data_IF_122203362948
#
_entry.id   IF_122203362948
#
_cell.length_a   1.000
_cell.length_b   1.000
_cell.length_c   1.000
_cell.angle_alpha   90.00
_cell.angle_beta   90.00
_cell.angle_gamma   90.00
#
_symmetry.space_group_name_H-M   'P 1'
#
loop_
_entity.id
_entity.type
_entity.pdbx_description
1 polymer ?
#
# COMPACT_ATOMS: atom_id res chain seq x y z
N UNK A 1 -53.65 -20.64 -51.69
CA UNK A 1 -52.87 -20.77 -50.37
C UNK A 1 -51.70 -20.16 -50.48
N UNK A 2 -51.40 -18.99 -51.07
CA UNK A 2 -50.05 -18.53 -51.25
C UNK A 2 -49.68 -16.82 -50.53
N UNK A 3 -50.79 -16.76 -49.42
CA UNK A 3 -50.73 -15.11 -48.71
C UNK A 3 -50.29 -15.52 -47.52
N UNK A 4 -49.70 -16.62 -46.58
CA UNK A 4 -49.55 -16.76 -45.41
C UNK A 4 -48.19 -16.90 -45.03
N UNK A 5 -47.00 -17.32 -46.53
CA UNK A 5 -45.62 -17.11 -46.11
C UNK A 5 -45.46 -15.90 -45.93
N UNK A 6 -45.61 -15.20 -46.81
CA UNK A 6 -45.33 -13.72 -47.37
C UNK A 6 -45.38 -13.15 -45.93
N UNK A 7 -46.57 -13.15 -44.93
CA UNK A 7 -46.47 -12.20 -43.67
C UNK A 7 -45.03 -12.51 -42.63
N UNK A 8 -45.23 -14.02 -42.83
CA UNK A 8 -44.03 -14.43 -41.78
C UNK A 8 -42.78 -13.70 -42.04
N UNK A 9 -41.99 -13.66 -43.42
CA UNK A 9 -40.84 -13.09 -44.00
C UNK A 9 -40.69 -11.76 -43.52
N UNK A 10 -41.77 -11.35 -43.41
CA UNK A 10 -41.53 -9.56 -43.14
C UNK A 10 -41.36 -9.07 -41.56
N UNK A 11 -42.17 -9.83 -40.87
CA UNK A 11 -42.03 -9.88 -39.83
C UNK A 11 -40.77 -10.24 -38.92
N UNK A 12 -40.18 -11.41 -39.65
CA UNK A 12 -38.81 -11.49 -39.22
C UNK A 12 -37.87 -10.72 -39.49
N UNK A 13 -38.01 -10.35 -40.54
CA UNK A 13 -36.68 -8.86 -41.16
C UNK A 13 -36.93 -8.40 -40.42
N UNK A 14 -38.40 -7.30 -40.23
CA UNK A 14 -38.41 -6.43 -38.95
C UNK A 14 -37.41 -6.72 -37.73
N UNK A 15 -38.08 -7.95 -37.40
CA UNK A 15 -37.29 -8.59 -35.60
C UNK A 15 -35.86 -8.12 -35.59
N UNK A 16 -35.28 -8.98 -36.80
CA UNK A 16 -34.14 -9.14 -37.19
C UNK A 16 -33.26 -7.38 -37.06
N UNK A 17 -33.93 -6.41 -37.76
CA UNK A 17 -33.33 -5.08 -37.83
C UNK A 17 -33.40 -4.67 -36.74
N UNK A 18 -34.34 -4.63 -35.36
CA UNK A 18 -34.72 -3.97 -34.74
C UNK A 18 -33.21 -4.48 -33.49
N UNK A 19 -33.24 -6.12 -33.45
CA UNK A 19 -31.95 -6.58 -32.85
C UNK A 19 -30.93 -5.94 -32.89
N UNK A 20 -30.29 -5.70 -34.42
CA UNK A 20 -29.20 -4.88 -34.23
C UNK A 20 -29.13 -3.64 -34.12
N UNK A 21 -29.94 -2.87 -34.09
CA UNK A 21 -29.85 -1.29 -33.51
C UNK A 21 -29.86 -1.57 -32.10
N UNK A 22 -30.31 -2.18 -31.08
CA UNK A 22 -30.26 -2.46 -29.68
C UNK A 22 -28.87 -2.73 -29.65
N UNK A 23 -28.07 -3.78 -30.11
CA UNK A 23 -26.84 -4.77 -30.12
C UNK A 23 -25.41 -3.31 -30.18
N UNK A 24 -26.02 -2.49 -31.12
CA UNK A 24 -24.46 -1.30 -31.18
C UNK A 24 -24.70 -0.08 -29.97
N UNK A 25 -25.93 -0.06 -29.70
CA UNK A 25 -26.41 0.67 -28.30
C UNK A 25 -25.46 0.78 -26.92
N UNK A 26 -25.67 -1.08 -26.77
CA UNK A 26 -25.22 -1.55 -25.34
C UNK A 26 -23.34 -1.61 -25.26
N UNK A 27 -22.84 -2.01 -27.06
CA UNK A 27 -21.57 -1.84 -26.76
C UNK A 27 -20.64 -0.53 -26.52
N UNK A 28 -21.34 0.43 -27.15
CA UNK A 28 -20.57 1.77 -26.57
C UNK A 28 -20.75 2.41 -25.17
N UNK A 29 -22.04 2.04 -24.63
CA UNK A 29 -22.12 2.19 -23.24
C UNK A 29 -21.84 1.07 -22.29
N UNK A 30 -20.95 0.06 -22.69
CA UNK A 30 -20.19 -1.18 -21.99
C UNK A 30 -18.58 -1.02 -21.79
N UNK A 31 -18.39 0.12 -23.04
CA UNK A 31 -17.01 0.25 -23.66
C UNK A 31 -16.41 1.14 -22.69
N UNK A 32 -17.36 2.69 -22.59
CA UNK A 32 -17.31 3.63 -21.93
C UNK A 32 -17.11 3.58 -20.37
N UNK A 33 -18.27 2.47 -19.86
CA UNK A 33 -18.26 1.93 -18.38
C UNK A 33 -16.68 1.42 -17.93
N UNK A 34 -16.39 1.01 -18.81
CA UNK A 34 -15.06 0.12 -18.88
C UNK A 34 -13.64 0.66 -18.76
N UNK A 35 -13.73 1.85 -20.11
CA UNK A 35 -13.04 2.96 -19.90
C UNK A 35 -12.78 3.44 -18.58
N UNK A 36 -13.83 4.06 -18.05
CA UNK A 36 -13.87 4.97 -17.13
C UNK A 36 -13.67 4.04 -15.93
N UNK A 37 -13.56 2.77 -15.31
CA UNK A 37 -13.63 1.98 -14.47
C UNK A 37 -11.97 1.78 -13.98
N UNK A 38 -11.24 1.63 -15.55
CA UNK A 38 -9.54 1.96 -15.75
C UNK A 38 -8.75 2.83 -15.36
N UNK A 39 -9.37 4.04 -15.53
CA UNK A 39 -9.09 5.14 -14.96
C UNK A 39 -9.19 5.63 -13.33
N UNK A 40 -10.26 4.91 -13.39
CA UNK A 40 -10.84 4.86 -11.66
C UNK A 40 -9.24 3.78 -10.86
N UNK A 41 -8.89 3.56 -11.02
CA UNK A 41 -7.84 2.64 -10.51
C UNK A 41 -6.17 2.78 -10.46
N UNK A 42 -6.34 3.73 -11.45
CA UNK A 42 -4.72 4.47 -11.52
C UNK A 42 -4.53 5.61 -10.75
N UNK A 43 -5.38 5.89 -9.80
CA UNK A 43 -5.49 7.24 -9.08
C UNK A 43 -5.49 6.81 -7.26
N UNK A 44 -5.06 5.23 -7.39
CA UNK A 44 -4.70 5.31 -5.92
C UNK A 44 -3.30 5.44 -5.50
N UNK A 45 -2.73 5.61 -5.74
CA UNK A 45 -1.45 6.27 -5.12
C UNK A 45 -1.80 7.33 -4.08
N UNK A 46 -1.69 6.49 -2.68
CA UNK A 46 -2.01 6.86 -1.80
C UNK A 46 -0.66 7.27 -1.19
N UNK A 47 -0.25 8.04 -1.42
CA UNK A 47 1.44 9.05 -1.11
C UNK A 47 0.66 8.92 0.82
N UNK A 48 1.52 7.40 1.39
CA UNK A 48 1.65 7.54 2.61
C UNK A 48 2.90 8.09 3.20
N UNK A 49 2.37 8.71 4.84
CA UNK A 49 3.31 9.44 5.03
C UNK A 49 4.04 8.47 6.23
N UNK A 50 5.23 8.71 6.66
CA UNK A 50 6.09 8.00 7.66
C UNK A 50 5.30 7.95 8.99
N UNK A 51 3.91 9.02 9.19
CA UNK A 51 3.04 8.88 10.45
C UNK A 51 1.83 8.06 10.05
N UNK A 52 1.30 7.99 8.72
CA UNK A 52 0.34 6.69 9.20
C UNK A 52 1.20 5.30 8.89
N UNK A 53 2.42 5.33 8.27
CA UNK A 53 3.17 3.69 8.58
C UNK A 53 3.54 3.70 10.20
N UNK A 54 3.92 4.79 11.03
CA UNK A 54 4.50 4.65 12.73
C UNK A 54 2.67 4.18 13.25
N UNK A 55 1.47 4.85 12.70
CA UNK A 55 0.45 4.39 13.31
C UNK A 55 -0.16 3.20 12.83
N UNK A 56 -0.17 2.67 11.95
CA UNK A 56 -0.02 1.47 11.37
C UNK A 56 0.70 -0.13 12.09
N UNK A 57 2.28 0.24 12.40
CA UNK A 57 2.52 -0.30 12.98
C UNK A 57 1.90 -0.63 14.42
N UNK A 58 1.57 -0.03 15.09
CA UNK A 58 0.83 -0.58 16.13
C UNK A 58 -0.11 -1.32 15.99
N UNK A 59 -0.95 -1.99 15.05
CA UNK A 59 -1.71 -2.84 15.04
C UNK A 59 -1.05 -4.27 14.74
N UNK A 60 0.36 -4.05 14.27
CA UNK A 60 1.13 -4.94 13.94
C UNK A 60 2.19 -5.69 14.91
N UNK A 61 2.06 -5.12 16.35
CA UNK A 61 3.09 -5.61 17.18
C UNK A 61 2.79 -7.18 17.81
N UNK A 62 3.67 -7.76 17.81
CA UNK A 62 4.09 -8.92 18.54
C UNK A 62 4.59 -9.11 19.39
N UNK A 63 3.44 -9.55 20.55
CA UNK A 63 4.25 -9.31 22.32
C UNK A 63 5.04 -10.41 22.30
N UNK A 64 5.14 -11.55 21.79
CA UNK A 64 5.79 -12.70 22.05
C UNK A 64 7.19 -12.91 21.40
N UNK A 65 7.25 -12.27 20.21
CA UNK A 65 8.44 -11.84 19.86
C UNK A 65 9.51 -10.68 20.18
N UNK A 66 8.35 -10.45 21.31
CA UNK A 66 9.50 -8.83 21.98
C UNK A 66 9.67 -9.47 23.31
N UNK A 67 9.57 -10.66 23.91
CA UNK A 67 9.71 -11.17 25.55
C UNK A 67 11.62 -11.01 25.63
N UNK A 68 11.63 -10.52 26.61
CA UNK A 68 13.33 -10.67 26.92
C UNK A 68 13.76 -9.53 26.22
N UNK A 69 13.35 -8.64 25.00
CA UNK A 69 14.05 -7.78 24.20
C UNK A 69 13.87 -6.28 25.50
N UNK A 70 14.54 -5.54 25.41
CA UNK A 70 14.71 -4.46 26.13
C UNK A 70 15.69 -3.13 25.29
N UNK A 71 15.05 -2.53 24.08
CA UNK A 71 15.43 -1.76 23.02
C UNK A 71 14.83 -0.59 23.16
N UNK A 72 15.98 0.21 22.07
CA UNK A 72 15.30 1.86 21.84
C UNK A 72 15.65 2.00 20.65
N UNK A 73 14.89 2.31 20.02
CA UNK A 73 14.86 3.07 18.72
C UNK A 73 14.31 4.13 18.28
N UNK A 74 15.10 4.55 17.58
CA UNK A 74 15.04 6.30 17.02
C UNK A 74 15.09 6.15 15.72
N UNK A 75 14.25 6.68 14.95
CA UNK A 75 14.29 7.31 13.35
C UNK A 75 14.30 8.64 13.03
N UNK A 76 15.61 9.18 12.27
CA UNK A 76 15.42 10.53 11.68
C UNK A 76 14.83 10.62 10.13
N UNK A 77 14.03 11.37 9.77
CA UNK A 77 13.50 11.47 8.81
C UNK A 77 13.90 12.26 8.18
N UNK A 78 14.10 12.37 6.94
CA UNK A 78 14.35 13.53 5.86
C UNK A 78 13.66 14.01 4.96
N UNK A 79 13.15 15.15 4.49
CA UNK A 79 12.10 15.30 3.53
C UNK A 79 10.89 16.04 4.21
N UNK A 80 9.96 16.59 3.07
CA UNK A 80 8.91 17.40 3.51
C UNK A 80 8.24 16.87 4.09
N UNK A 81 7.79 15.59 4.55
CA UNK A 81 7.34 14.58 5.35
C UNK A 81 8.13 14.12 6.51
N UNK A 82 9.02 14.20 6.63
CA UNK A 82 10.22 14.04 7.78
C UNK A 82 9.98 14.65 9.20
N UNK A 83 10.90 13.88 10.02
CA UNK A 83 10.77 13.90 11.11
C UNK A 83 11.30 13.14 11.93
N UNK A 84 11.37 13.34 13.54
CA UNK A 84 11.83 11.81 14.39
C UNK A 84 10.70 11.26 15.06
N UNK A 85 10.77 10.02 15.39
CA UNK A 85 10.10 9.16 15.95
C UNK A 85 10.91 8.13 16.72
N UNK A 86 10.00 7.33 17.55
CA UNK A 86 10.92 6.13 18.85
C UNK A 86 10.11 5.51 18.81
N UNK A 87 10.79 4.19 19.42
CA UNK A 87 9.94 2.92 19.93
C UNK A 87 11.19 2.69 21.18
N UNK A 88 10.24 2.27 22.01
CA UNK A 88 11.28 1.36 23.18
C UNK A 88 10.24 0.30 23.28
N UNK A 89 10.91 -0.44 23.26
CA UNK A 89 10.32 -2.04 23.68
C UNK A 89 10.88 -2.23 24.90
N UNK A 90 10.07 -2.87 25.76
CA UNK A 90 10.29 -3.40 27.17
C UNK A 90 9.23 -4.67 27.62
N UNK A 91 10.14 -5.75 27.41
CA UNK A 91 9.81 -7.31 27.68
C UNK A 91 8.49 -7.65 26.98
N UNK A 92 7.87 -7.50 26.20
CA UNK A 92 6.76 -8.01 25.79
C UNK A 92 5.76 -6.57 25.06
N UNK A 93 6.03 -5.12 25.86
CA UNK A 93 5.16 -4.15 25.61
C UNK A 93 6.14 -3.56 24.88
N UNK A 94 5.65 -2.51 24.40
CA UNK A 94 6.34 -1.39 23.80
C UNK A 94 5.74 0.18 24.01
N UNK A 95 6.19 1.32 24.04
CA UNK A 95 5.90 2.35 23.60
C UNK A 95 6.31 3.44 22.66
N UNK A 96 5.51 4.48 21.62
CA UNK A 96 6.12 5.09 20.82
C UNK A 96 5.72 6.56 20.58
N UNK A 97 6.57 7.19 19.68
CA UNK A 97 6.52 8.70 20.07
C UNK A 97 6.89 9.15 19.02
N UNK A 98 6.60 10.68 18.48
CA UNK A 98 7.20 11.07 17.74
C UNK A 98 8.24 12.22 18.61
N UNK A 99 9.81 13.01 17.92
CA UNK A 99 11.03 13.14 18.80
C UNK A 99 12.14 12.34 19.27
N UNK A 100 12.96 13.01 19.72
CA UNK A 100 14.22 11.80 20.08
C UNK A 100 13.57 11.02 21.39
N UNK A 101 14.65 9.89 21.40
CA UNK A 101 14.55 9.02 22.66
C UNK A 101 15.76 9.31 23.34
N UNK A 102 16.30 9.30 24.41
CA UNK A 102 17.34 9.27 24.85
C UNK A 102 17.98 7.88 24.74
N UNK A 103 19.64 8.20 25.19
CA UNK A 103 20.36 6.45 24.32
C UNK A 103 19.76 5.28 23.40
N UNK A 104 19.23 6.00 22.07
CA UNK A 104 18.86 4.72 21.26
C UNK A 104 19.78 3.35 21.30
N UNK A 105 19.46 2.40 21.58
CA UNK A 105 20.07 1.20 21.02
C UNK A 105 20.65 1.56 19.01
N UNK A 106 19.64 1.37 18.51
CA UNK A 106 19.70 1.63 17.31
C UNK A 106 19.11 3.06 16.78
N UNK A 107 19.63 4.03 15.92
CA UNK A 107 19.17 4.74 15.40
C UNK A 107 19.10 4.34 13.76
N UNK A 108 17.58 4.59 13.16
CA UNK A 108 17.64 4.54 11.71
C UNK A 108 17.40 6.24 10.75
N UNK A 109 18.21 6.34 9.65
CA UNK A 109 18.02 7.38 8.97
C UNK A 109 17.93 6.89 7.91
N UNK A 110 17.06 7.51 6.90
CA UNK A 110 16.37 7.86 5.63
C UNK A 110 15.66 8.97 5.27
N UNK A 111 15.37 9.17 3.97
CA UNK A 111 14.00 9.92 3.16
C UNK A 111 12.67 9.54 3.45
N UNK A 112 12.18 10.40 4.20
CA UNK A 112 10.18 10.02 4.06
C UNK A 112 9.97 8.86 3.61
N UNK A 113 10.43 9.18 1.56
CA UNK A 113 10.09 8.69 0.87
C UNK A 113 10.58 6.75 0.94
N UNK A 114 11.95 6.85 1.32
CA UNK A 114 12.42 5.72 1.04
C UNK A 114 12.01 4.59 2.54
N UNK A 115 11.80 5.37 3.65
CA UNK A 115 10.97 5.07 4.71
C UNK A 115 9.60 4.24 4.61
N UNK A 116 9.02 4.83 3.44
CA UNK A 116 7.75 4.50 3.39
C UNK A 116 7.87 3.58 2.59
N UNK A 117 8.36 3.52 1.23
CA UNK A 117 8.79 2.53 0.18
C UNK A 117 8.95 0.94 0.73
N UNK A 118 9.78 1.04 1.86
CA UNK A 118 10.55 0.06 2.50
C UNK A 118 9.27 -0.94 3.61
N UNK A 119 8.58 0.17 4.26
CA UNK A 119 7.17 -0.45 4.93
C UNK A 119 6.23 -1.09 4.61
N UNK A 120 5.78 -1.12 2.93
CA UNK A 120 5.14 -0.91 2.18
C UNK A 120 6.06 -2.17 0.74
N UNK A 121 6.83 -2.77 1.39
CA UNK A 121 7.76 -3.76 0.49
C UNK A 121 7.83 -3.43 -0.91
N UNK A 122 7.62 -2.15 -0.99
CA UNK A 122 8.64 -1.08 -2.47
C UNK A 122 9.78 -0.87 -2.81
N UNK A 123 10.30 -1.02 -1.97
CA UNK A 123 12.27 -1.39 -1.36
C UNK A 123 12.08 -1.94 -0.55
N UNK A 124 13.36 -3.10 -1.05
CA UNK A 124 13.82 -3.90 0.34
C UNK A 124 14.94 -3.09 1.12
N UNK A 125 14.71 -3.53 2.60
CA UNK A 125 15.30 -2.50 3.12
C UNK A 125 16.93 -2.82 3.47
N UNK A 126 17.21 -4.23 2.78
CA UNK A 126 18.07 -4.46 2.51
C UNK A 126 19.06 -3.67 1.45
N UNK A 127 18.43 -3.83 0.53
CA UNK A 127 18.95 -2.86 -0.90
C UNK A 127 18.99 -2.03 -0.19
N UNK A 128 17.95 -1.03 0.04
CA UNK A 128 18.39 0.25 1.30
C UNK A 128 19.45 0.77 1.79
N UNK A 129 19.69 -0.22 2.83
CA UNK A 129 21.24 -0.10 3.42
C UNK A 129 21.97 -0.15 2.67
N UNK A 130 22.48 -1.29 1.64
CA UNK A 130 23.09 -1.43 0.61
C UNK A 130 24.19 -0.17 -0.30
N UNK A 131 22.48 0.46 -0.80
CA UNK A 131 23.15 1.82 -1.60
C UNK A 131 23.04 2.58 -1.08
N UNK A 132 23.10 2.92 0.50
CA UNK A 132 22.68 3.91 1.61
C UNK A 132 21.61 4.88 1.50
N UNK A 133 20.73 4.46 0.80
CA UNK A 133 19.15 5.21 1.29
C UNK A 133 19.18 4.64 2.81
N UNK A 134 19.11 3.59 3.09
CA UNK A 134 18.90 3.45 4.84
C UNK A 134 20.41 3.22 5.23
N UNK A 135 20.24 4.19 6.68
CA UNK A 135 21.50 4.28 7.11
C UNK A 135 21.32 3.66 8.64
N UNK A 136 21.86 2.65 9.18
CA UNK A 136 21.54 1.90 10.36
C UNK A 136 22.42 2.39 11.31
N UNK A 137 22.92 3.03 12.52
CA UNK A 137 23.51 2.82 13.75
C UNK A 137 23.22 2.67 15.11
N UNK A 138 24.50 1.94 15.57
CA UNK A 138 24.09 1.49 16.60
C UNK A 138 24.29 -0.31 16.42
N UNK A 139 23.24 -1.07 17.66
CA UNK A 139 23.31 -2.74 17.45
C UNK A 139 22.55 -2.99 16.45
N UNK A 140 23.10 -3.74 15.39
CA UNK A 140 22.52 -4.45 13.91
C UNK A 140 21.95 -5.72 14.47
N UNK A 141 22.02 -6.41 15.44
CA UNK A 141 21.35 -7.57 16.12
C UNK A 141 19.79 -7.07 16.63
N UNK A 142 20.14 -6.10 17.00
CA UNK A 142 18.62 -5.21 17.55
C UNK A 142 17.53 -4.72 16.54
N UNK A 143 18.51 -3.82 15.47
CA UNK A 143 17.54 -4.00 14.41
C UNK A 143 16.70 -4.59 13.45
N UNK A 144 17.88 -5.81 13.50
CA UNK A 144 17.15 -7.29 13.19
C UNK A 144 15.60 -7.43 13.71
N UNK A 145 15.93 -7.05 14.99
CA UNK A 145 14.89 -7.73 16.10
C UNK A 145 13.19 -7.21 15.50
N UNK A 146 13.92 -5.58 15.37
CA UNK A 146 12.64 -4.69 15.20
C UNK A 146 11.26 -5.09 13.89
N UNK A 147 12.12 -5.69 12.81
CA UNK A 147 11.20 -6.77 11.76
C UNK A 147 10.46 -8.09 12.00
N UNK A 148 10.78 -8.46 13.18
CA UNK A 148 10.42 -9.98 13.85
C UNK A 148 9.60 -9.58 14.64
N UNK A 149 9.49 -7.96 15.44
CA UNK A 149 8.34 -7.71 16.62
C UNK A 149 7.41 -6.78 15.74
N UNK A 150 7.34 -6.50 14.66
CA UNK A 150 6.35 -5.36 13.68
C UNK A 150 6.77 -5.91 12.05
N UNK A 151 5.82 -6.77 12.00
CA UNK A 151 6.16 -7.62 10.17
C UNK A 151 4.98 -6.41 9.24
#
# INVERSE_FOLDING_TARGET
MTKHASQTNDEMRGQLKRKRLFFVSIGWVAAAICLCAVMAVAASHVDSTPQEVFDGMRGGFQPAKAKGVHARYQWNLSGPNGGEWWIEVNDGTYKMGKGQIDHPNVTFRASDKDWVAICHDQLSGMWAYLTGRLKVSGDQNVARKLGEMFP
#
